data_IF_285734168715
#
_entry.id   IF_285734168715
#
_cell.length_a   1.000
_cell.length_b   1.000
_cell.length_c   1.000
_cell.angle_alpha   90.00
_cell.angle_beta   90.00
_cell.angle_gamma   90.00
#
_symmetry.space_group_name_H-M   'P 1'
#
loop_
_entity.id
_entity.type
_entity.pdbx_description
1 polymer ?
#
# COMPACT_ATOMS: atom_id res chain seq x y z
N UNK A 1 19.91 -13.54 -9.36
CA UNK A 1 19.55 -14.85 -8.87
C UNK A 1 18.95 -14.93 -10.26
N UNK A 2 19.10 -16.51 -10.51
CA UNK A 2 17.99 -17.14 -11.96
C UNK A 2 17.19 -16.11 -12.29
N UNK A 3 16.14 -15.45 -11.37
CA UNK A 3 14.93 -15.12 -11.73
C UNK A 3 15.51 -13.37 -12.02
N UNK A 4 16.41 -12.81 -12.11
CA UNK A 4 16.62 -11.29 -11.60
C UNK A 4 17.62 -10.94 -12.83
N UNK A 5 18.46 -12.07 -13.17
CA UNK A 5 19.86 -12.23 -14.04
C UNK A 5 19.41 -11.21 -15.21
N UNK A 6 18.43 -10.98 -16.07
CA UNK A 6 17.90 -10.52 -16.99
C UNK A 6 17.22 -9.30 -17.21
N UNK A 7 17.06 -8.78 -15.75
CA UNK A 7 16.48 -7.61 -15.38
C UNK A 7 17.13 -6.23 -15.27
N UNK A 8 17.25 -5.37 -16.38
CA UNK A 8 17.56 -3.80 -16.31
C UNK A 8 16.78 -3.04 -15.21
N UNK A 9 17.64 -2.24 -14.39
CA UNK A 9 16.88 -1.08 -12.93
C UNK A 9 17.65 0.18 -13.20
N UNK A 10 16.60 1.04 -13.70
CA UNK A 10 17.06 2.39 -13.37
C UNK A 10 17.67 2.24 -12.22
N UNK A 11 18.59 3.37 -12.37
CA UNK A 11 19.49 3.59 -10.40
C UNK A 11 18.69 4.12 -9.79
N UNK A 12 17.23 4.89 -9.96
CA UNK A 12 16.20 5.69 -9.01
C UNK A 12 15.55 4.99 -8.51
N UNK A 13 15.13 3.95 -9.54
CA UNK A 13 14.71 2.40 -8.81
C UNK A 13 15.25 1.95 -8.04
N UNK A 14 16.66 1.52 -7.84
CA UNK A 14 17.34 0.92 -6.97
C UNK A 14 17.60 1.64 -5.80
N UNK A 15 17.86 3.09 -6.33
CA UNK A 15 18.15 3.85 -4.78
C UNK A 15 17.23 4.11 -4.16
N UNK A 16 15.77 3.72 -4.08
CA UNK A 16 14.98 4.18 -3.32
C UNK A 16 14.98 2.43 -2.74
N UNK A 17 15.14 1.61 -2.94
CA UNK A 17 15.66 0.16 -2.49
C UNK A 17 16.25 0.14 -0.93
N UNK A 18 17.73 0.91 -1.87
CA UNK A 18 18.63 1.52 -0.62
C UNK A 18 18.21 2.05 0.06
N UNK A 19 18.18 3.24 0.23
CA UNK A 19 17.38 4.43 0.69
C UNK A 19 15.98 4.08 2.20
N UNK A 20 14.86 3.48 1.58
CA UNK A 20 14.33 2.74 2.28
C UNK A 20 14.23 1.61 3.41
N UNK A 21 15.63 0.93 2.82
CA UNK A 21 16.02 -0.07 3.48
C UNK A 21 17.49 0.67 4.35
N UNK A 22 17.59 1.59 4.45
CA UNK A 22 18.99 2.59 5.16
C UNK A 22 19.82 1.92 4.76
N UNK A 23 20.16 1.63 3.56
CA UNK A 23 21.86 1.40 2.97
C UNK A 23 22.14 -0.40 3.08
N UNK A 24 21.19 -1.05 3.73
CA UNK A 24 21.15 -2.79 3.80
C UNK A 24 21.01 -3.25 2.75
N UNK A 25 21.97 -3.28 1.77
CA UNK A 25 21.86 -4.15 0.42
C UNK A 25 21.17 -5.43 0.97
N UNK A 26 21.95 -6.49 1.84
CA UNK A 26 20.87 -7.37 1.77
C UNK A 26 19.40 -7.18 2.05
N UNK A 27 18.57 -6.26 2.96
CA UNK A 27 17.72 -6.05 2.87
C UNK A 27 16.84 -5.65 1.59
N UNK A 28 17.39 -4.30 0.98
CA UNK A 28 17.38 -4.04 -0.32
C UNK A 28 17.00 -5.06 -1.39
N UNK A 29 18.10 -6.02 -1.71
CA UNK A 29 18.06 -6.84 -2.51
C UNK A 29 17.16 -7.98 -2.48
N UNK A 30 16.58 -8.43 -1.25
CA UNK A 30 15.20 -9.42 -0.89
C UNK A 30 14.24 -8.53 -1.38
N UNK A 31 13.91 -7.38 -1.18
CA UNK A 31 12.73 -6.21 -1.31
C UNK A 31 12.52 -6.41 -3.07
N UNK A 32 13.72 -6.20 -3.69
CA UNK A 32 13.97 -6.15 -5.06
C UNK A 32 13.46 -7.36 -5.59
N UNK A 33 14.12 -8.74 -5.48
CA UNK A 33 13.62 -10.24 -5.41
C UNK A 33 11.73 -10.07 -5.07
N UNK A 34 11.25 -9.70 -4.03
CA UNK A 34 10.07 -10.44 -3.52
C UNK A 34 9.12 -9.46 -4.66
N UNK A 35 9.16 -7.87 -4.45
CA UNK A 35 8.90 -7.51 -5.72
C UNK A 35 9.08 -8.07 -7.30
N UNK A 36 9.64 -8.35 -7.57
CA UNK A 36 10.05 -8.92 -8.95
C UNK A 36 9.30 -10.44 -9.10
N UNK A 37 8.97 -11.03 -7.65
CA UNK A 37 8.32 -11.97 -7.72
C UNK A 37 6.45 -11.82 -7.63
N UNK A 38 6.17 -10.26 -6.91
CA UNK A 38 5.02 -10.41 -6.87
C UNK A 38 4.66 -9.50 -8.17
N UNK A 39 4.67 -9.28 -9.09
CA UNK A 39 5.15 -8.60 -10.74
C UNK A 39 4.71 -9.81 -11.51
N UNK A 40 5.42 -11.03 -11.23
CA UNK A 40 5.07 -12.21 -11.87
C UNK A 40 4.06 -12.92 -11.84
N UNK A 41 3.68 -13.34 -9.87
CA UNK A 41 2.61 -13.63 -9.61
C UNK A 41 1.28 -13.15 -9.81
N UNK A 42 1.25 -12.06 -10.22
CA UNK A 42 0.06 -11.00 -10.03
C UNK A 42 -0.08 -9.78 -11.16
N UNK A 43 0.48 -10.30 -12.94
CA UNK A 43 0.08 -9.33 -13.76
C UNK A 43 -0.96 -8.93 -13.89
N UNK A 44 -2.03 -8.76 -13.05
CA UNK A 44 -3.12 -8.38 -13.76
C UNK A 44 -3.14 -7.11 -12.61
N UNK A 45 -2.11 -6.72 -11.39
CA UNK A 45 -1.50 -5.64 -10.45
C UNK A 45 -1.07 -4.42 -11.49
N UNK A 46 0.03 -5.21 -12.22
CA UNK A 46 1.17 -4.26 -12.65
C UNK A 46 0.89 -4.51 -14.29
N UNK A 47 0.50 -4.67 -14.71
CA UNK A 47 -0.09 -4.31 -16.05
C UNK A 47 -1.46 -3.80 -16.62
N UNK A 48 -1.59 -3.94 -17.78
CA UNK A 48 -3.12 -3.42 -18.63
C UNK A 48 -4.07 -1.57 -17.66
N UNK A 49 -2.70 -0.98 -17.52
CA UNK A 49 -3.25 0.17 -17.14
C UNK A 49 -3.83 1.18 -18.14
N UNK A 50 -5.32 1.54 -17.62
CA UNK A 50 -6.29 2.56 -18.43
C UNK A 50 -6.14 3.96 -17.73
N UNK A 51 -6.09 5.34 -18.22
CA UNK A 51 -5.89 6.15 -17.34
C UNK A 51 -7.31 6.29 -16.77
N UNK A 52 -8.31 5.58 -17.59
CA UNK A 52 -9.80 6.01 -16.73
C UNK A 52 -9.83 5.09 -15.80
N UNK A 53 -9.56 3.95 -15.24
CA UNK A 53 -9.42 3.49 -13.76
C UNK A 53 -8.68 4.24 -12.77
N UNK A 54 -7.37 4.60 -13.46
CA UNK A 54 -6.80 5.28 -12.25
C UNK A 54 -7.50 6.57 -11.82
N UNK A 55 -7.93 7.46 -12.96
CA UNK A 55 -8.67 8.62 -12.79
C UNK A 55 -9.87 8.22 -11.56
N UNK A 56 -10.83 7.27 -11.79
CA UNK A 56 -12.07 6.85 -11.24
C UNK A 56 -11.44 6.93 -9.69
N UNK A 57 -10.60 5.86 -9.45
CA UNK A 57 -9.98 6.16 -7.92
C UNK A 57 -9.50 7.71 -7.41
N UNK A 58 -8.95 8.30 -8.25
CA UNK A 58 -9.35 9.59 -8.04
C UNK A 58 -10.63 10.38 -7.99
N UNK A 59 -11.17 10.31 -8.73
CA UNK A 59 -12.39 11.30 -8.80
C UNK A 59 -13.31 10.99 -7.64
N UNK A 60 -13.53 9.47 -7.11
CA UNK A 60 -14.25 9.16 -6.35
C UNK A 60 -13.30 9.76 -4.59
N UNK A 61 -12.18 10.20 -4.63
CA UNK A 61 -11.30 9.85 -3.47
C UNK A 61 -11.44 8.85 -2.46
N UNK A 62 -11.44 7.30 -3.69
CA UNK A 62 -11.13 6.17 -2.75
C UNK A 62 -9.74 6.52 -2.27
N UNK A 63 -8.81 6.83 -2.74
CA UNK A 63 -7.28 6.78 -2.73
C UNK A 63 -6.81 8.39 -2.96
N UNK A 64 -6.33 8.97 -1.76
CA UNK A 64 -5.74 10.23 -1.51
C UNK A 64 -4.43 10.55 -1.23
N UNK A 65 -3.28 10.93 -2.26
CA UNK A 65 -2.33 12.06 -1.35
C UNK A 65 -2.59 12.75 -1.14
N UNK A 66 -2.69 13.19 0.30
CA UNK A 66 -2.60 14.43 1.14
C UNK A 66 -1.34 15.72 0.24
N UNK A 67 -2.01 16.89 -0.53
CA UNK A 67 -0.93 17.84 -0.98
C UNK A 67 -0.03 18.21 0.70
N UNK A 68 -0.31 17.51 1.82
CA UNK A 68 0.27 18.29 2.91
C UNK A 68 0.92 17.12 3.42
N UNK A 69 1.90 17.55 3.94
CA UNK A 69 3.25 16.82 5.10
C UNK A 69 3.04 16.94 6.24
N UNK A 70 3.19 15.95 7.19
CA UNK A 70 3.59 15.45 8.55
C UNK A 70 4.32 16.72 8.75
N UNK A 71 4.72 17.47 10.03
CA UNK A 71 5.60 18.19 10.87
C UNK A 71 6.80 16.89 10.66
N UNK A 72 6.78 15.96 10.86
CA UNK A 72 7.90 15.11 10.44
C UNK A 72 8.29 14.64 9.38
N UNK A 73 7.71 15.39 8.07
CA UNK A 73 7.71 15.34 6.71
C UNK A 73 7.39 13.72 6.10
N UNK A 74 6.36 13.05 6.87
CA UNK A 74 5.40 12.45 5.72
C UNK A 74 4.82 12.76 4.90
N UNK A 75 4.66 12.02 4.06
CA UNK A 75 3.49 11.69 3.20
C UNK A 75 2.26 11.21 3.81
N UNK A 76 1.40 11.58 3.77
CA UNK A 76 -0.20 11.38 4.09
C UNK A 76 -0.66 10.52 3.14
N UNK A 77 -1.68 9.16 3.09
CA UNK A 77 -2.41 8.64 2.32
C UNK A 77 -3.55 8.42 3.26
N UNK A 78 -4.63 9.01 2.56
CA UNK A 78 -6.21 8.49 2.86
C UNK A 78 -6.60 7.56 2.10
N UNK A 79 -7.41 6.84 2.83
CA UNK A 79 -8.14 5.51 2.19
C UNK A 79 -9.46 5.34 2.88
N UNK A 80 -10.98 6.23 1.69
CA UNK A 80 -11.85 6.13 2.17
C UNK A 80 -12.72 5.04 1.59
N UNK A 81 -12.61 4.29 2.52
CA UNK A 81 -13.63 2.71 1.92
C UNK A 81 -14.80 2.69 1.60
N UNK A 82 -15.51 3.91 1.98
CA UNK A 82 -16.92 4.44 1.83
C UNK A 82 -17.35 4.44 0.76
N UNK A 83 -16.35 5.35 -0.25
CA UNK A 83 -16.11 5.60 -1.12
C UNK A 83 -15.91 4.72 -2.45
N UNK A 84 -14.98 3.22 -2.14
CA UNK A 84 -14.99 2.59 -3.03
C UNK A 84 -16.59 1.70 -3.10
N UNK A 85 -16.58 1.37 -4.72
CA UNK A 85 -17.63 0.66 -5.33
C UNK A 85 -16.61 -0.11 -6.38
N UNK A 86 -17.17 -1.29 -5.55
CA UNK A 86 -16.34 -2.39 -6.52
C UNK A 86 -17.27 -3.13 -7.56
N UNK A 87 -18.34 -2.81 -8.34
CA UNK A 87 -19.38 -2.64 -9.37
C UNK A 87 -18.23 -1.82 -10.39
N UNK A 88 -17.84 -0.41 -10.01
CA UNK A 88 -17.45 0.23 -11.11
C UNK A 88 -15.95 0.47 -11.02
N UNK A 89 -15.44 -0.01 -9.99
CA UNK A 89 -14.33 0.28 -9.66
C UNK A 89 -13.54 -1.26 -8.96
N UNK A 90 -12.90 -2.56 -9.88
CA UNK A 90 -12.85 -3.87 -9.57
C UNK A 90 -11.94 -3.89 -8.33
N UNK A 91 -11.65 -4.77 -7.73
CA UNK A 91 -10.56 -5.18 -6.48
C UNK A 91 -9.59 -5.13 -7.31
N UNK A 92 -9.09 -5.50 -8.65
CA UNK A 92 -7.66 -5.29 -8.53
C UNK A 92 -6.80 -4.42 -9.46
N UNK A 93 -8.49 -3.18 -10.01
CA UNK A 93 -7.96 -2.09 -10.03
C UNK A 93 -7.64 -0.81 -8.92
N UNK A 94 -8.30 -1.51 -8.12
CA UNK A 94 -8.12 -0.68 -6.70
C UNK A 94 -6.65 -1.05 -5.82
N UNK A 95 -6.30 -2.51 -6.03
CA UNK A 95 -4.71 -2.55 -6.17
C UNK A 95 -3.68 -2.19 -6.63
N UNK A 96 -4.41 -1.96 -8.06
CA UNK A 96 -3.26 -1.02 -9.20
C UNK A 96 -3.08 0.31 -8.61
N UNK A 97 -4.61 1.01 -8.46
CA UNK A 97 -4.71 1.85 -7.77
C UNK A 97 -3.48 2.55 -6.75
N UNK A 98 -3.78 1.58 -5.79
CA UNK A 98 -2.67 1.63 -3.79
C UNK A 98 -1.24 1.00 -4.51
N UNK A 99 -0.94 0.44 -5.53
CA UNK A 99 0.56 -0.40 -6.04
C UNK A 99 0.97 1.26 -6.61
N UNK A 100 0.78 2.24 -7.71
CA UNK A 100 0.53 3.44 -8.63
C UNK A 100 0.62 4.46 -7.17
N UNK A 101 0.22 4.86 -6.43
CA UNK A 101 0.21 5.68 -5.41
C UNK A 101 1.38 5.66 -4.42
N UNK A 102 1.53 4.90 -4.18
CA UNK A 102 2.58 4.08 -3.41
C UNK A 102 4.06 4.62 -3.99
N UNK A 103 4.00 3.87 -4.75
CA UNK A 103 5.07 4.25 -6.25
C UNK A 103 5.75 5.75 -6.94
N UNK A 104 4.85 5.72 -6.82
CA UNK A 104 4.47 7.49 -8.02
C UNK A 104 5.18 8.44 -6.56
N UNK A 105 4.42 8.57 -5.01
CA UNK A 105 4.88 9.38 -3.54
C UNK A 105 6.45 8.92 -3.43
N UNK A 106 7.01 7.08 -3.74
CA UNK A 106 8.31 7.18 -3.71
C UNK A 106 9.11 8.09 -4.43
N UNK A 107 8.80 8.25 -5.74
CA UNK A 107 9.77 8.87 -6.24
C UNK A 107 10.39 10.50 -5.86
N UNK A 108 9.75 11.18 -5.03
CA UNK A 108 9.86 11.97 -4.06
C UNK A 108 10.74 11.90 -2.93
N UNK A 109 11.79 12.34 -3.27
CA UNK A 109 13.26 12.02 -2.18
C UNK A 109 13.06 12.56 -0.37
N UNK A 110 11.66 13.07 -0.07
CA UNK A 110 11.63 13.34 1.40
C UNK A 110 10.52 12.29 1.00
N UNK A 111 10.23 11.48 0.70
CA UNK A 111 9.39 10.34 0.95
C UNK A 111 10.22 9.11 0.83
N UNK A 112 10.95 8.99 0.30
CA UNK A 112 11.81 8.21 0.65
C UNK A 112 12.23 8.21 2.18
N UNK A 113 12.96 9.45 2.11
CA UNK A 113 13.58 9.42 3.66
C UNK A 113 12.35 9.15 4.89
N UNK A 114 11.54 10.10 4.94
CA UNK A 114 10.21 10.40 5.60
C UNK A 114 9.40 9.19 5.67
N UNK A 115 8.94 9.18 4.75
CA UNK A 115 7.69 7.48 4.72
C UNK A 115 6.31 8.54 4.74
N UNK A 116 5.48 7.20 5.31
CA UNK A 116 4.24 7.46 5.12
C UNK A 116 3.83 7.25 6.43
N UNK A 117 2.14 7.87 6.58
CA UNK A 117 1.17 7.72 7.36
C UNK A 117 0.04 7.79 7.15
N UNK A 118 -0.24 6.81 7.37
CA UNK A 118 -1.75 5.98 6.29
C UNK A 118 -2.91 6.11 7.43
N UNK A 119 -4.44 6.83 6.46
CA UNK A 119 -5.50 6.62 7.11
C UNK A 119 -5.98 5.87 6.47
N UNK A 120 -6.98 4.99 7.30
CA UNK A 120 -7.65 4.17 6.91
C UNK A 120 -9.50 4.26 7.33
N UNK A 121 -10.11 4.68 6.64
CA UNK A 121 -11.75 5.74 6.96
C UNK A 121 -12.58 4.43 6.61
N UNK A 122 -13.21 3.80 7.27
CA UNK A 122 -14.63 3.23 6.85
C UNK A 122 -15.41 3.15 8.25
N UNK A 123 -16.86 3.91 7.82
CA UNK A 123 -17.83 4.35 8.34
C UNK A 123 -18.82 3.10 8.72
N UNK A 124 -18.76 2.51 7.30
CA UNK A 124 -19.40 1.04 7.16
C UNK A 124 -20.93 1.38 6.21
N UNK A 125 -21.13 0.71 5.53
CA UNK A 125 -22.57 -0.01 4.98
C UNK A 125 -21.91 -1.39 4.74
N UNK A 126 -22.98 -2.37 5.01
CA UNK A 126 -22.39 -3.19 6.03
C UNK A 126 -22.19 -4.98 4.76
N UNK A 127 -22.24 -5.00 4.18
CA UNK A 127 -21.72 -5.87 3.66
C UNK A 127 -20.91 -5.76 2.15
N UNK A 128 -20.58 -5.13 1.75
CA UNK A 128 -20.50 -4.60 0.07
C UNK A 128 -18.92 -4.97 0.05
N UNK A 129 -18.31 -4.41 1.50
CA UNK A 129 -16.65 -4.51 1.31
C UNK A 129 -16.40 -5.84 2.09
N UNK A 130 -17.17 -6.79 3.38
CA UNK A 130 -16.95 -7.52 3.84
C UNK A 130 -16.83 -8.62 3.03
N UNK A 131 -17.06 -8.99 1.54
CA UNK A 131 -16.98 -9.90 0.48
C UNK A 131 -15.09 -10.34 0.64
N UNK A 132 -14.80 -9.20 0.20
CA UNK A 132 -13.48 -8.75 -0.25
C UNK A 132 -12.39 -8.67 1.01
N UNK A 133 -13.04 -9.01 2.19
CA UNK A 133 -11.51 -8.76 3.49
C UNK A 133 -11.72 -10.74 3.80
N UNK A 134 -10.81 -11.03 2.84
CA UNK A 134 -10.58 -12.37 2.82
C UNK A 134 -8.60 -12.32 3.28
N UNK A 135 -8.91 -13.46 3.94
CA UNK A 135 -7.19 -13.95 4.06
C UNK A 135 -5.91 -13.63 2.83
N UNK A 136 -6.38 -13.91 1.78
CA UNK A 136 -5.43 -13.85 0.58
C UNK A 136 -5.36 -12.27 0.29
N UNK A 137 -7.15 -11.78 0.44
CA UNK A 137 -6.53 -10.42 -0.40
C UNK A 137 -5.32 -9.55 0.54
N UNK A 138 -6.08 -9.96 1.74
CA UNK A 138 -5.42 -9.28 2.74
C UNK A 138 -3.40 -9.54 3.08
N UNK A 139 -3.69 -10.54 3.66
CA UNK A 139 -2.41 -11.11 2.64
C UNK A 139 -1.34 -10.58 1.84
N UNK A 140 -1.99 -10.47 0.39
CA UNK A 140 -1.64 -9.36 -0.56
C UNK A 140 -1.00 -8.32 -0.36
N UNK A 141 -2.14 -7.39 0.02
CA UNK A 141 -1.80 -5.97 0.70
C UNK A 141 -1.02 -5.90 1.54
N UNK A 142 -0.86 -7.16 2.73
CA UNK A 142 0.39 -6.38 3.85
C UNK A 142 1.78 -6.89 2.88
N UNK A 143 1.67 -8.29 1.80
CA UNK A 143 3.06 -8.56 1.44
C UNK A 143 3.85 -7.05 0.43
N UNK A 144 2.55 -7.05 -0.52
CA UNK A 144 2.76 -5.87 -1.36
C UNK A 144 3.09 -4.92 -0.65
N UNK A 145 2.84 -4.30 0.54
CA UNK A 145 3.38 -3.32 1.25
C UNK A 145 4.45 -3.33 2.13
N UNK A 146 4.27 -4.20 2.94
CA UNK A 146 5.40 -4.38 3.88
C UNK A 146 6.51 -4.34 3.26
N UNK A 147 6.76 -5.77 2.69
CA UNK A 147 7.98 -6.64 1.84
C UNK A 147 8.38 -6.62 0.78
N UNK A 148 7.59 -5.82 -0.45
CA UNK A 148 7.38 -5.66 -1.72
C UNK A 148 8.07 -4.19 -2.05
N UNK A 149 7.40 -3.23 -1.34
CA UNK A 149 7.52 -2.12 -1.64
C UNK A 149 8.78 -1.33 -0.32
N UNK A 150 9.74 -0.44 -1.36
CA UNK A 150 10.81 0.53 -0.20
C UNK A 150 10.03 1.19 0.50
N UNK A 151 8.95 1.35 0.85
CA UNK A 151 8.33 2.41 2.08
C UNK A 151 8.94 2.04 3.13
N UNK A 152 8.33 3.48 3.57
CA UNK A 152 8.39 3.55 5.72
C UNK A 152 7.16 3.64 6.29
N UNK A 153 6.09 2.67 6.68
CA UNK A 153 5.41 3.47 7.44
C UNK A 153 5.54 3.36 8.95
N UNK A 154 5.32 4.87 9.26
CA UNK A 154 5.38 5.26 10.45
C UNK A 154 4.14 5.13 11.18
N UNK A 155 2.92 5.00 10.84
CA UNK A 155 1.85 5.41 11.39
C UNK A 155 0.74 4.86 10.84
N UNK A 156 -0.09 4.40 11.03
CA UNK A 156 -1.13 3.59 10.65
C UNK A 156 -2.37 4.20 11.31
N UNK A 157 -3.52 5.00 11.07
CA UNK A 157 -4.97 5.75 11.23
C UNK A 157 -5.88 4.82 10.94
N UNK A 158 -6.61 4.07 12.25
CA UNK A 158 -7.89 3.02 11.75
C UNK A 158 -8.85 4.31 12.36
N UNK A 159 -9.62 5.12 11.23
CA UNK A 159 -10.98 5.66 11.35
C UNK A 159 -11.78 4.91 11.40
N UNK A 160 -13.06 5.50 12.25
CA UNK A 160 -14.31 4.87 12.74
C UNK A 160 -14.16 3.22 13.12
N UNK A 161 -14.45 2.99 14.04
CA UNK A 161 -14.82 1.32 14.54
C UNK A 161 -15.36 0.44 13.80
N UNK A 162 -15.85 0.14 12.42
CA UNK A 162 -16.68 -0.64 11.65
C UNK A 162 -16.44 -1.90 11.78
N UNK A 163 -17.51 -3.22 11.45
CA UNK A 163 -17.08 -4.61 11.56
C UNK A 163 -16.08 -4.32 10.70
N UNK A 164 -15.99 -3.79 9.02
CA UNK A 164 -15.08 -4.29 8.20
C UNK A 164 -13.35 -4.15 8.71
N UNK A 165 -13.33 -2.92 9.18
CA UNK A 165 -12.24 -2.51 10.02
C UNK A 165 -11.60 -3.73 10.94
N UNK A 166 -12.54 -4.34 11.78
CA UNK A 166 -12.51 -5.24 13.01
C UNK A 166 -12.08 -6.35 12.46
N UNK A 167 -12.96 -6.75 11.16
CA UNK A 167 -12.60 -8.45 10.52
C UNK A 167 -11.47 -8.33 9.60
N UNK A 168 -11.10 -7.21 9.11
CA UNK A 168 -9.66 -6.79 8.31
C UNK A 168 -8.61 -7.15 9.38
N UNK A 169 -8.84 -6.36 10.29
CA UNK A 169 -7.35 -6.38 12.14
C UNK A 169 -7.18 -7.68 11.84
N UNK A 170 -8.65 -8.15 12.48
CA UNK A 170 -8.71 -9.97 13.03
C UNK A 170 -7.70 -10.40 12.41
N UNK A 171 -7.82 -10.96 11.02
CA UNK A 171 -6.95 -11.15 9.97
C UNK A 171 -6.28 -10.75 9.08
N UNK A 172 -5.27 -9.29 9.36
CA UNK A 172 -4.25 -9.10 9.32
C UNK A 172 -3.02 -9.44 10.43
N UNK A 173 -3.56 -9.15 11.50
CA UNK A 173 -2.59 -9.08 12.87
C UNK A 173 -1.60 -10.57 12.78
N UNK A 174 -2.26 -11.56 12.69
CA UNK A 174 -1.06 -12.57 12.57
C UNK A 174 0.23 -12.48 11.95
N UNK A 175 -0.01 -11.86 10.52
CA UNK A 175 1.36 -11.60 9.83
C UNK A 175 2.05 -9.77 9.98
N UNK A 176 1.60 -9.80 10.80
CA UNK A 176 2.52 -8.02 11.29
C UNK A 176 3.76 -8.32 12.82
N UNK A 177 4.46 -7.40 12.00
CA UNK A 177 5.81 -7.63 13.00
C UNK A 177 5.33 -6.85 14.06
N UNK A 178 5.69 -6.86 15.17
CA UNK A 178 5.46 -6.48 16.59
C UNK A 178 5.51 -4.99 16.17
N UNK A 179 6.74 -4.56 15.89
CA UNK A 179 7.06 -2.85 15.30
C UNK A 179 5.99 -2.57 14.42
N UNK A 180 5.06 -3.27 13.60
CA UNK A 180 4.00 -2.50 12.51
C UNK A 180 3.01 -2.78 13.35
N UNK A 181 2.66 -3.62 14.41
CA UNK A 181 1.10 -3.33 15.20
C UNK A 181 1.60 -2.49 15.92
N UNK A 182 2.71 -1.70 16.69
CA UNK A 182 2.54 -0.63 17.74
C UNK A 182 2.57 0.52 17.15
N UNK A 183 2.37 0.65 15.18
CA UNK A 183 1.94 1.56 14.54
C UNK A 183 0.95 1.87 14.32
N UNK A 184 0.14 0.87 14.30
CA UNK A 184 -1.59 0.75 14.12
C UNK A 184 -2.23 1.67 15.39
N UNK A 185 -3.19 2.59 15.00
CA UNK A 185 -3.80 3.16 16.27
C UNK A 185 -4.82 3.21 15.82
N UNK A 186 -5.94 3.12 16.92
CA UNK A 186 -7.60 3.08 16.79
C UNK A 186 -7.91 5.03 17.28
N UNK A 187 -8.53 5.82 15.99
CA UNK A 187 -8.94 6.65 16.08
C UNK A 187 -10.86 6.68 16.13
N UNK A 188 -11.28 7.26 16.96
CA UNK A 188 -12.47 7.24 17.17
C UNK A 188 -12.92 8.83 17.02
N UNK A 189 -13.32 9.17 16.25
CA UNK A 189 -13.71 10.60 15.65
C UNK A 189 -15.47 10.50 15.53
#
# INVERSE_FOLDING_TARGET
DKHTKHLEFEDDFLLQYLIGKKYNISKAFSFIKAVVHLKKKHPEIFSGFSYEEISLSMSENVLTVLPWRCQDGCTIIAAHLDNWDPEKLRLDDLKRAIAIYLLQSLREPMTQINGFKVIIDAKSNPLKHLRYVTPSNLYLLYHGTQECVPARYKEVHLVNDSLTLKAAWFLVKPFLSDKIKKRVSKLLL
#
